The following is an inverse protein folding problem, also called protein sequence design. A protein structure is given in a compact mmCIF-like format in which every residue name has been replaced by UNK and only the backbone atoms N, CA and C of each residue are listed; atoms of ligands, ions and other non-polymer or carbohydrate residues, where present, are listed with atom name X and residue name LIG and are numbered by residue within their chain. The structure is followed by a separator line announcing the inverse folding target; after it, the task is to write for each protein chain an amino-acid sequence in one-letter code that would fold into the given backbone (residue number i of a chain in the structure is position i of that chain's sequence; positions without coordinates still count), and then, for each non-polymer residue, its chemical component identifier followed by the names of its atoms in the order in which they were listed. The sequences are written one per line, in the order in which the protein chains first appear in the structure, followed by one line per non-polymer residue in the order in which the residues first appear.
data_IF_969879854594
#
_entry.id   IF_969879854594
#
_cell.length_a   1.000
_cell.length_b   1.000
_cell.length_c   1.000
_cell.angle_alpha   90.00
_cell.angle_beta   90.00
_cell.angle_gamma   90.00
#
_symmetry.space_group_name_H-M   'P 1'
#
loop_
_entity.id
_entity.type
_entity.pdbx_description
1 polymer ?
#
# COMPACT_ATOMS: atom_id res chain seq x y z
N UNK A 1 -10.58 -6.09 26.75
CA UNK A 1 -11.36 -6.30 25.42
C UNK A 1 -12.51 -5.22 25.43
N UNK A 2 -13.34 -5.10 26.41
CA UNK A 2 -14.02 -3.71 26.15
C UNK A 2 -13.42 -1.95 25.74
N UNK A 3 -12.45 -2.00 25.66
CA UNK A 3 -11.85 -0.83 25.36
C UNK A 3 -11.57 -0.78 23.82
N UNK A 4 -10.93 -1.56 23.40
CA UNK A 4 -10.18 -2.42 22.13
C UNK A 4 -11.66 -2.68 21.33
N UNK A 5 -13.18 -2.73 21.75
CA UNK A 5 -14.67 -2.85 20.93
C UNK A 5 -15.33 -1.09 20.89
N UNK A 6 -14.75 -0.45 21.98
CA UNK A 6 -15.11 0.90 21.79
C UNK A 6 -14.41 1.66 20.65
N UNK A 7 -13.30 1.72 20.77
CA UNK A 7 -12.21 2.26 19.60
C UNK A 7 -12.95 1.85 18.19
N UNK A 8 -13.04 0.50 17.82
CA UNK A 8 -13.31 0.23 16.68
C UNK A 8 -14.73 0.78 15.79
N UNK A 9 -16.12 1.20 16.73
CA UNK A 9 -16.80 1.67 16.69
C UNK A 9 -17.37 3.14 16.53
N UNK A 10 -16.23 3.86 16.75
CA UNK A 10 -15.82 5.51 16.45
C UNK A 10 -15.00 5.90 15.17
N UNK A 11 -14.57 4.97 14.90
CA UNK A 11 -13.88 4.79 13.14
C UNK A 11 -15.03 4.59 12.10
N UNK A 12 -14.69 5.27 11.00
CA UNK A 12 -15.49 5.24 9.58
C UNK A 12 -14.57 4.27 8.96
N UNK A 13 -13.72 3.82 9.09
CA UNK A 13 -12.35 3.60 8.17
C UNK A 13 -11.56 2.79 9.38
N UNK A 14 -11.48 0.90 9.08
CA UNK A 14 -10.16 0.28 9.62
C UNK A 14 -9.06 0.11 8.82
N UNK A 15 -8.02 -0.06 8.41
CA UNK A 15 -6.63 -0.08 7.97
C UNK A 15 -6.08 -1.65 8.94
N UNK A 16 -6.37 -2.78 8.20
CA UNK A 16 -6.10 -4.00 8.67
C UNK A 16 -4.66 -4.48 7.59
N UNK A 17 -3.22 -4.40 8.19
CA UNK A 17 -2.11 -5.32 7.63
C UNK A 17 -2.30 -7.04 7.81
N UNK A 18 -2.25 -7.45 6.65
CA UNK A 18 -1.82 -9.41 6.89
C UNK A 18 -0.66 -9.68 6.48
N UNK A 19 0.86 -9.43 7.15
CA UNK A 19 2.28 -9.72 6.51
C UNK A 19 2.07 -10.89 6.05
N UNK A 20 3.68 -10.86 5.14
CA UNK A 20 3.88 -12.58 4.99
C UNK A 20 3.73 -12.29 3.32
N UNK A 21 4.20 -13.17 2.84
CA UNK A 21 3.86 -13.63 1.45
C UNK A 21 2.83 -14.42 1.19
N UNK A 22 1.83 -13.95 0.10
CA UNK A 22 0.71 -15.03 -0.35
C UNK A 22 1.29 -16.38 -0.37
N UNK A 23 0.39 -17.37 -0.11
CA UNK A 23 0.97 -18.88 0.14
C UNK A 23 1.87 -19.31 1.31
N UNK A 24 2.29 -18.03 1.90
CA UNK A 24 2.94 -18.69 3.19
C UNK A 24 1.91 -19.51 4.25
N UNK A 25 2.27 -20.62 4.82
CA UNK A 25 1.26 -21.16 6.02
C UNK A 25 1.36 -20.32 7.15
N UNK A 26 1.83 -19.37 7.20
CA UNK A 26 1.38 -18.34 8.78
C UNK A 26 0.28 -16.84 8.16
N UNK A 27 0.32 -17.09 7.11
CA UNK A 27 -0.85 -15.78 6.97
C UNK A 27 -2.06 -16.62 6.04
N UNK A 28 -2.25 -18.21 5.87
CA UNK A 28 -3.40 -18.57 5.29
C UNK A 28 -4.50 -18.93 6.35
N UNK A 29 -4.40 -18.36 7.77
CA UNK A 29 -5.62 -18.71 8.30
C UNK A 29 -6.25 -17.64 8.32
N UNK A 30 -5.41 -16.31 8.10
CA UNK A 30 -6.33 -14.88 8.42
C UNK A 30 -6.22 -14.18 6.20
N UNK A 31 -6.03 -15.34 5.80
CA UNK A 31 -6.76 -15.29 4.02
C UNK A 31 -7.95 -15.93 3.97
N UNK A 32 -7.92 -16.97 5.00
CA UNK A 32 -9.29 -17.04 4.87
C UNK A 32 -10.63 -16.62 5.72
N UNK A 33 -10.03 -16.09 6.73
CA UNK A 33 -10.64 -15.12 7.45
C UNK A 33 -10.92 -13.90 6.81
N UNK A 34 -10.40 -13.22 6.21
CA UNK A 34 -10.56 -12.49 5.62
C UNK A 34 -11.87 -13.01 4.26
N UNK A 35 -11.49 -13.80 3.29
CA UNK A 35 -12.34 -14.46 3.16
C UNK A 35 -13.94 -14.17 3.28
N UNK A 36 -13.91 -14.72 4.38
CA UNK A 36 -15.27 -15.01 5.10
C UNK A 36 -15.46 -13.33 5.24
N UNK A 37 -15.22 -13.19 5.74
CA UNK A 37 -15.36 -11.65 6.23
C UNK A 37 -15.60 -10.60 5.43
N UNK A 38 -14.99 -10.60 4.05
CA UNK A 38 -15.54 -9.89 3.24
C UNK A 38 -16.53 -10.20 2.83
N UNK A 39 -17.36 -11.72 2.38
CA UNK A 39 -18.60 -12.02 2.09
C UNK A 39 -19.32 -11.94 2.82
N UNK A 40 -19.27 -11.82 4.33
CA UNK A 40 -20.50 -11.18 5.64
C UNK A 40 -20.89 -10.46 5.39
N UNK A 41 -19.82 -9.03 5.14
CA UNK A 41 -19.70 -7.51 5.56
C UNK A 41 -20.10 -6.71 3.90
N UNK A 42 -19.86 -7.49 2.64
CA UNK A 42 -20.24 -7.01 1.40
C UNK A 42 -18.50 -6.41 0.62
N UNK A 43 -18.33 -6.37 -0.24
CA UNK A 43 -17.21 -6.00 -1.10
C UNK A 43 -17.46 -4.28 -0.87
N UNK A 44 -18.44 -3.42 -0.71
CA UNK A 44 -18.46 -2.03 -0.75
C UNK A 44 -18.09 -1.75 1.11
N UNK A 45 -18.06 -2.68 1.70
CA UNK A 45 -17.33 -2.16 2.94
C UNK A 45 -16.46 -3.02 3.67
N UNK A 46 -15.29 -3.65 2.66
CA UNK A 46 -14.24 -4.43 2.81
C UNK A 46 -13.81 -4.37 1.43
N UNK A 47 -12.82 -3.66 1.16
CA UNK A 47 -11.38 -3.48 0.29
C UNK A 47 -10.13 -4.34 0.76
N UNK A 48 -9.74 -4.91 -0.79
CA UNK A 48 -8.45 -5.66 -0.67
C UNK A 48 -7.44 -4.91 -1.67
N UNK A 49 -6.17 -4.45 -1.23
CA UNK A 49 -5.21 -3.94 -1.25
C UNK A 49 -3.78 -4.40 -1.18
N UNK A 50 -3.70 -5.02 -2.63
CA UNK A 50 -2.35 -6.37 -2.39
C UNK A 50 -1.23 -5.40 -2.77
N UNK A 51 0.04 -5.47 -2.00
CA UNK A 51 1.13 -4.81 -2.16
C UNK A 51 1.84 -6.23 -2.99
N UNK A 52 2.50 -5.57 -4.00
CA UNK A 52 3.32 -6.43 -5.10
C UNK A 52 4.90 -5.93 -5.71
N UNK A 53 5.49 -6.79 -5.72
CA UNK A 53 7.17 -6.33 -6.54
C UNK A 53 6.88 -6.82 -7.81
N UNK A 54 7.90 -5.44 -8.51
CA UNK A 54 8.28 -5.48 -10.07
C UNK A 54 9.42 -5.55 -10.35
N UNK A 55 10.08 -6.77 -10.20
CA UNK A 55 11.66 -6.71 -10.60
C UNK A 55 12.14 -5.85 -11.48
N UNK A 56 12.80 -5.38 -11.66
CA UNK A 56 14.09 -4.62 -12.73
C UNK A 56 15.02 -5.54 -12.77
N UNK A 57 14.63 -6.80 -14.00
CA UNK A 57 16.29 -7.51 -14.44
C UNK A 57 17.07 -6.42 -15.16
N UNK A 58 18.36 -6.23 -14.54
CA UNK A 58 19.37 -5.33 -15.22
C UNK A 58 20.17 -6.30 -16.68
N UNK A 59 19.73 -7.25 -16.49
CA UNK A 59 20.70 -7.97 -17.55
C UNK A 59 19.72 -8.15 -18.86
N UNK A 60 18.40 -7.35 -18.72
CA UNK A 60 17.57 -7.63 -19.88
C UNK A 60 16.94 -6.22 -20.43
N UNK A 61 17.20 -5.56 -19.11
CA UNK A 61 16.74 -3.73 -18.90
C UNK A 61 15.47 -3.72 -19.21
N UNK A 62 14.43 -4.88 -18.31
CA UNK A 62 12.94 -4.43 -18.46
C UNK A 62 12.72 -4.54 -16.69
N UNK A 63 11.65 -4.21 -16.48
CA UNK A 63 10.44 -4.62 -15.40
C UNK A 63 9.48 -5.81 -15.99
N UNK A 64 9.80 -6.94 -14.39
CA UNK A 64 9.02 -7.88 -14.95
C UNK A 64 7.72 -8.14 -14.08
N UNK A 65 6.37 -8.19 -14.88
CA UNK A 65 5.28 -8.06 -14.33
C UNK A 65 4.89 -9.73 -13.90
N UNK A 66 5.42 -10.89 -14.13
CA UNK A 66 5.28 -11.85 -13.84
C UNK A 66 5.10 -11.91 -12.33
N UNK A 67 5.64 -11.83 -11.75
CA UNK A 67 5.95 -12.30 -10.42
C UNK A 67 4.69 -11.81 -9.21
N UNK A 68 3.87 -10.13 -9.92
CA UNK A 68 3.01 -9.90 -9.37
C UNK A 68 1.67 -10.88 -10.08
N UNK A 69 1.80 -11.01 -11.17
CA UNK A 69 0.65 -12.02 -11.56
C UNK A 69 0.55 -13.34 -11.18
N UNK A 70 1.75 -13.58 -11.03
CA UNK A 70 1.73 -15.55 -9.88
C UNK A 70 1.14 -14.75 -8.59
N UNK A 71 1.22 -13.77 -8.19
CA UNK A 71 0.89 -13.40 -6.51
C UNK A 71 -0.47 -13.10 -6.59
N UNK A 72 -0.89 -12.00 -7.70
CA UNK A 72 -2.62 -12.37 -7.42
C UNK A 72 -2.95 -13.43 -8.14
N UNK A 73 -2.57 -14.31 -8.61
CA UNK A 73 -3.59 -15.65 -9.19
C UNK A 73 -3.40 -16.73 -7.83
N UNK A 74 -2.46 -16.22 -7.20
CA UNK A 74 -2.35 -17.54 -5.96
C UNK A 74 -3.63 -16.81 -4.43
N UNK A 75 -3.70 -15.60 -4.67
CA UNK A 75 -5.02 -14.98 -4.05
C UNK A 75 -5.84 -15.34 -4.68
N UNK A 76 -6.73 -15.26 -6.31
CA UNK A 76 -7.34 -15.48 -6.28
C UNK A 76 -7.76 -17.04 -6.45
N UNK A 77 -7.24 -18.21 -6.87
CA UNK A 77 -7.20 -19.36 -5.60
C UNK A 77 -7.49 -19.50 -4.55
N UNK A 78 -7.72 -18.76 -3.69
CA UNK A 78 -7.73 -18.66 -2.65
C UNK A 78 -9.87 -18.21 -2.72
N UNK A 79 -9.91 -18.11 -3.72
CA UNK A 79 -11.53 -17.42 -3.75
C UNK A 79 -10.84 -15.64 -3.08
N UNK A 80 -10.06 -15.07 -3.44
CA UNK A 80 -9.63 -13.62 -2.70
C UNK A 80 -9.44 -12.75 -3.93
N UNK A 81 -10.26 -11.49 -4.52
CA UNK A 81 -9.92 -11.03 -5.91
C UNK A 81 -9.37 -9.52 -5.07
N UNK A 82 -8.36 -9.22 -5.53
CA UNK A 82 -7.80 -7.47 -4.55
C UNK A 82 -8.70 -6.41 -5.98
N UNK A 83 -8.94 -5.42 -5.31
CA UNK A 83 -9.42 -4.54 -5.69
C UNK A 83 -8.76 -3.52 -6.19
N UNK A 84 -7.55 -2.79 -5.49
CA UNK A 84 -6.55 -2.66 -5.73
C UNK A 84 -4.49 -2.60 -5.92
N UNK A 85 -3.95 -2.67 -6.76
CA UNK A 85 -2.85 -3.08 -6.58
C UNK A 85 -1.70 -2.07 -6.42
N UNK A 86 -0.80 -2.26 -5.58
CA UNK A 86 0.27 -1.58 -4.99
C UNK A 86 2.00 -2.05 -5.69
N UNK A 87 2.04 -1.77 -6.68
CA UNK A 87 2.92 -2.11 -7.52
C UNK A 87 4.61 -1.48 -6.88
N UNK A 88 5.02 -2.25 -6.22
CA UNK A 88 6.87 -1.50 -5.70
C UNK A 88 7.37 -2.04 -6.84
N UNK A 89 8.09 -0.89 -7.32
CA UNK A 89 9.77 -1.22 -8.21
C UNK A 89 10.62 -0.03 -8.40
N UNK A 90 11.33 -0.49 -8.48
CA UNK A 90 13.04 0.43 -8.73
C UNK A 90 12.92 1.54 -9.76
N UNK A 91 11.80 1.33 -10.88
CA UNK A 91 11.51 2.41 -12.25
C UNK A 91 10.60 2.70 -12.42
N UNK A 92 9.90 3.58 -12.52
CA UNK A 92 8.74 4.13 -13.03
C UNK A 92 7.71 2.87 -14.27
N UNK A 93 6.49 2.92 -13.84
CA UNK A 93 5.85 1.84 -14.35
C UNK A 93 5.44 2.64 -15.47
N UNK A 94 5.61 2.34 -16.93
CA UNK A 94 4.85 3.04 -18.19
C UNK A 94 3.67 2.48 -18.38
N UNK A 95 2.55 3.24 -19.22
CA UNK A 95 1.01 2.97 -19.20
C UNK A 95 0.80 1.36 -19.85
N UNK A 96 1.95 1.03 -20.78
CA UNK A 96 1.57 -0.06 -21.31
C UNK A 96 1.96 -1.50 -20.35
N UNK A 97 2.89 -1.25 -19.05
CA UNK A 97 3.31 -2.09 -18.08
C UNK A 97 1.69 -2.25 -17.23
N UNK A 98 1.14 -0.74 -16.71
CA UNK A 98 0.35 -0.76 -16.35
C UNK A 98 -1.29 -1.34 -16.87
N UNK A 99 -1.45 -1.14 -17.85
CA UNK A 99 -2.11 -2.34 -18.63
C UNK A 99 -2.02 -3.65 -18.85
N UNK A 100 -1.26 -3.95 -18.46
CA UNK A 100 -1.01 -5.30 -18.84
C UNK A 100 -0.89 -5.95 -17.54
N UNK A 101 -0.63 -5.34 -15.98
CA UNK A 101 -0.81 -5.80 -15.18
C UNK A 101 -2.39 -5.61 -14.93
N UNK A 102 -3.28 -4.78 -15.30
CA UNK A 102 -4.74 -4.42 -15.02
C UNK A 102 -5.96 -5.83 -15.60
N UNK A 103 -5.12 -5.59 -16.97
CA UNK A 103 -5.65 -7.21 -17.61
C UNK A 103 -5.57 -8.20 -17.33
N UNK A 104 -4.17 -8.96 -16.51
CA UNK A 104 -3.70 -10.21 -16.30
C UNK A 104 -4.53 -10.40 -14.89
N UNK A 105 -4.85 -9.25 -14.17
CA UNK A 105 -4.78 -9.19 -12.38
C UNK A 105 -6.70 -8.90 -12.75
N UNK A 106 -7.04 -8.41 -13.51
CA UNK A 106 -8.37 -8.15 -13.56
C UNK A 106 -9.03 -7.42 -12.54
N UNK A 107 -7.84 -6.03 -12.32
CA UNK A 107 -8.06 -4.81 -11.74
C UNK A 107 -8.73 -3.34 -13.28
N UNK A 108 -8.93 -2.59 -12.92
CA UNK A 108 -9.25 -1.00 -13.59
C UNK A 108 -7.42 -0.72 -13.23
N UNK A 109 -7.43 -0.49 -14.80
CA UNK A 109 -5.82 0.36 -14.89
C UNK A 109 -5.85 1.40 -13.70
N UNK A 110 -6.87 1.95 -13.44
CA UNK A 110 -6.81 3.17 -12.47
C UNK A 110 -6.16 2.65 -10.92
N UNK A 111 -6.44 1.49 -10.67
CA UNK A 111 -6.15 0.96 -9.58
C UNK A 111 -4.74 -0.05 -9.44
N UNK A 112 -4.19 0.13 -10.33
CA UNK A 112 -2.57 -0.12 -10.70
C UNK A 112 -2.03 0.71 -9.95
N UNK A 113 -1.69 0.93 -8.88
CA UNK A 113 -0.69 1.85 -7.89
C UNK A 113 0.97 1.72 -7.83
N UNK A 114 1.63 2.44 -8.83
CA UNK A 114 2.88 2.23 -8.59
C UNK A 114 3.17 2.81 -6.99
N UNK A 115 4.30 2.41 -6.73
CA UNK A 115 5.27 2.79 -5.27
C UNK A 115 6.92 2.35 -5.88
N UNK A 116 7.03 3.90 -6.27
CA UNK A 116 8.75 3.76 -6.32
C UNK A 116 9.35 3.87 -4.64
N UNK A 117 11.07 3.26 -5.11
CA UNK A 117 11.66 3.51 -3.83
C UNK A 117 11.63 5.18 -3.86
N UNK A 118 11.76 5.18 -2.08
CA UNK A 118 11.90 6.75 -1.94
C UNK A 118 13.16 6.74 -1.12
N UNK A 119 13.98 8.31 -1.31
CA UNK A 119 15.03 8.54 -0.57
C UNK A 119 14.93 8.51 0.99
N UNK A 120 13.50 9.32 1.18
CA UNK A 120 13.17 8.85 2.37
C UNK A 120 11.72 8.31 2.67
N UNK A 121 11.44 7.41 3.54
CA UNK A 121 10.28 6.53 3.83
C UNK A 121 8.78 7.50 4.17
N UNK A 122 9.25 8.59 4.49
CA UNK A 122 8.16 9.52 4.45
C UNK A 122 7.21 10.41 3.63
N UNK A 123 7.70 10.07 1.99
CA UNK A 123 7.94 10.08 1.23
C UNK A 123 6.62 9.82 0.29
N UNK A 124 6.93 8.43 1.02
CA UNK A 124 6.15 7.48 0.54
C UNK A 124 4.27 8.01 0.27
N UNK A 125 3.77 8.51 1.10
CA UNK A 125 2.63 9.46 1.15
C UNK A 125 2.18 10.13 0.27
N UNK A 126 3.06 10.88 -0.20
CA UNK A 126 3.07 11.88 -1.60
C UNK A 126 2.98 11.14 -2.53
N UNK A 127 3.73 10.41 -3.08
CA UNK A 127 3.93 9.35 -3.95
C UNK A 127 2.41 8.58 -3.99
N UNK A 128 1.86 8.08 -3.13
CA UNK A 128 0.20 7.50 -3.04
C UNK A 128 -0.52 8.48 -3.66
N UNK A 129 -0.75 9.97 -3.07
CA UNK A 129 -1.61 10.61 -3.45
C UNK A 129 -1.37 11.63 -4.72
N UNK A 130 0.25 11.37 -5.06
CA UNK A 130 0.19 11.25 -6.66
C UNK A 130 -0.47 10.79 -7.56
N UNK A 131 -0.26 9.00 -7.50
CA UNK A 131 -1.03 8.24 -7.71
C UNK A 131 -2.35 7.81 -7.66
N UNK A 132 -3.35 8.42 -6.62
CA UNK A 132 -4.70 8.75 -6.58
C UNK A 132 -5.00 7.77 -5.87
N UNK A 133 -4.25 6.77 -4.74
CA UNK A 133 -4.42 5.76 -4.17
C UNK A 133 -5.48 6.13 -2.88
N UNK A 134 -5.63 7.18 -2.48
CA UNK A 134 -7.07 7.70 -1.32
C UNK A 134 -8.20 7.46 -2.27
N UNK A 135 -8.28 8.16 -3.63
CA UNK A 135 -9.53 8.11 -4.07
C UNK A 135 -9.95 7.26 -4.92
N UNK A 136 -8.98 6.20 -5.30
CA UNK A 136 -9.42 4.71 -5.66
C UNK A 136 -9.92 3.92 -4.13
N UNK A 137 -9.42 3.99 -3.34
CA UNK A 137 -9.55 3.42 -1.94
C UNK A 137 -11.65 4.19 -1.40
N UNK A 138 -11.52 5.61 -1.62
CA UNK A 138 -12.40 6.08 -0.90
C UNK A 138 -14.12 5.81 -2.39
N UNK A 139 -13.48 5.56 -3.29
CA UNK A 139 -14.35 5.16 -4.87
C UNK A 139 -14.81 3.50 -4.46
N UNK A 140 -14.00 3.08 -3.81
CA UNK A 140 -14.38 1.75 -3.96
C UNK A 140 -15.51 1.26 -2.70
N UNK A 141 -15.12 2.03 -1.57
CA UNK A 141 -15.79 2.48 -0.43
C UNK A 141 -17.35 3.19 -0.54
N UNK A 142 -17.20 3.45 -1.68
CA UNK A 142 -18.56 4.68 -1.73
C UNK A 142 -19.06 5.55 -0.50
N UNK A 143 -17.26 6.34 -0.43
CA UNK A 143 -17.18 7.25 0.79
C UNK A 143 -16.66 8.51 -0.19
N UNK A 144 -16.97 9.63 0.50
CA UNK A 144 -16.46 10.67 0.16
C UNK A 144 -15.02 11.15 0.77
N UNK A 145 -14.19 11.54 -1.47
CA UNK A 145 -12.70 11.81 -0.55
C UNK A 145 -12.49 13.27 -0.87
N UNK A 146 -12.00 14.12 0.03
CA UNK A 146 -12.18 15.34 -0.32
C UNK A 146 -10.26 15.12 -0.47
N UNK A 147 -9.74 16.35 -0.66
CA UNK A 147 -8.64 16.71 -1.12
C UNK A 147 -7.90 16.54 0.42
N UNK A 148 -6.81 15.73 0.17
CA UNK A 148 -6.18 15.63 1.82
C UNK A 148 -5.27 17.05 2.04
N UNK A 149 -5.09 18.11 3.07
CA UNK A 149 -4.34 18.61 3.53
C UNK A 149 -2.49 18.36 4.02
N UNK A 150 -2.02 17.88 2.86
CA UNK A 150 -0.16 17.59 3.59
C UNK A 150 0.45 18.24 3.25
N UNK A 151 0.52 19.81 3.84
CA UNK A 151 1.15 20.72 3.80
C UNK A 151 1.95 20.55 5.22
N UNK A 152 1.51 20.33 6.29
CA UNK A 152 2.48 20.08 7.39
C UNK A 152 3.69 19.03 7.27
N UNK A 153 2.75 17.47 6.26
CA UNK A 153 3.79 16.82 6.10
C UNK A 153 4.50 16.66 4.97
N UNK A 154 4.82 17.76 4.34
CA UNK A 154 5.67 17.96 3.05
C UNK A 154 6.68 18.92 3.77
N UNK A 155 6.08 19.94 5.08
CA UNK A 155 7.25 20.80 5.64
C UNK A 155 8.19 19.84 6.55
N UNK A 156 7.89 18.72 6.92
CA UNK A 156 8.29 17.65 7.83
C UNK A 156 9.44 17.20 6.80
N UNK A 157 9.55 16.72 6.01
CA UNK A 157 9.89 16.11 5.09
C UNK A 157 11.01 16.97 4.15
N UNK A 158 10.54 18.15 4.43
CA UNK A 158 11.84 19.45 3.65
C UNK A 158 12.49 19.79 5.21
N UNK A 159 11.87 19.71 6.21
CA UNK A 159 12.80 20.23 7.28
C UNK A 159 14.13 18.54 7.54
N UNK A 160 13.39 17.58 7.15
CA UNK A 160 14.16 16.36 7.30
C UNK A 160 15.29 16.24 6.24
N UNK A 161 15.11 16.26 4.89
CA UNK A 161 16.11 16.61 4.18
C UNK A 161 17.26 18.11 4.01
N UNK A 162 16.39 18.80 4.72
CA UNK A 162 17.39 20.10 4.89
C UNK A 162 17.41 20.11 6.54
N UNK A 163 18.32 19.50 7.15
CA UNK A 163 18.17 19.69 8.85
C UNK A 163 18.72 20.95 8.69
N UNK A 164 18.70 22.14 9.71
CA UNK A 164 19.20 23.41 10.88
C UNK A 164 20.68 22.49 11.00
N UNK A 165 21.67 23.03 11.10
CA UNK A 165 23.06 22.51 11.53
C UNK A 165 22.65 23.00 13.62
N UNK A 166 22.60 21.92 14.00
CA UNK A 166 22.77 22.38 15.84
C UNK A 166 24.17 22.26 15.93
N UNK A 167 24.64 23.00 16.97
CA UNK A 167 25.90 23.32 17.40
C UNK A 167 25.74 22.59 19.24
N UNK A 168 26.19 21.67 19.81
CA UNK A 168 25.89 21.08 21.01
C UNK A 168 27.48 21.84 21.76
N UNK A 169 27.04 22.94 22.69
CA UNK A 169 27.89 23.09 23.67
C UNK A 169 28.61 22.31 24.74
N UNK A 170 27.64 21.21 25.02
CA UNK A 170 28.23 20.45 26.10
C UNK A 170 27.50 19.02 25.90
N UNK A 171 28.18 18.08 25.64
CA UNK A 171 27.95 16.91 25.18
C UNK A 171 28.27 15.88 26.84
N UNK A 172 27.54 15.59 28.11
CA UNK A 172 27.86 14.59 28.64
C UNK A 172 27.28 13.49 28.64
N UNK A 173 27.89 12.76 28.57
CA UNK A 173 28.02 11.01 28.32
C UNK A 173 27.47 10.88 29.68
N UNK A 174 26.55 9.78 30.15
CA UNK A 174 26.28 9.61 31.37
C UNK A 174 27.39 8.17 31.74
N UNK A 175 27.85 8.65 32.57
CA UNK A 175 28.88 7.88 33.40
C UNK A 175 27.93 6.71 33.87
N UNK A 176 28.50 5.62 33.72
CA UNK A 176 27.99 4.73 34.65
C UNK A 176 28.73 4.34 35.48
#
# INVERSE_FOLDING_TARGET
RRQRQMCIRDREVAIIEIGGTVGDIESQPFLEALRQFQHEVGHENCILIHVTLIPYLKSSGELKTKPTQASVKDLQGMGIQPDILVCRSDYPLDDGIKRKIAQFCNVERSRVIQNLDAEVLYEVPLMMEKEHLAHEVCECLNMPCPDPDLDDWKKMINAWKHPEPVSYTHLTLPTN
#
